data_IF_098997178560
#
_entry.id   IF_098997178560
#
_cell.length_a   1.000
_cell.length_b   1.000
_cell.length_c   1.000
_cell.angle_alpha   90.00
_cell.angle_beta   90.00
_cell.angle_gamma   90.00
#
_symmetry.space_group_name_H-M   'P 1'
#
loop_
_entity.id
_entity.type
_entity.pdbx_description
1 polymer ?
#
# COMPACT_ATOMS: atom_id res chain seq x y z
N UNK A 1 -4.05 -63.66 -30.97
CA UNK A 1 -2.60 -62.59 -30.11
C UNK A 1 -3.53 -61.13 -30.78
N UNK A 2 -4.31 -60.53 -29.81
CA UNK A 2 -4.94 -59.41 -29.19
C UNK A 2 -4.17 -58.08 -29.06
N UNK A 3 -3.90 -57.21 -30.08
CA UNK A 3 -3.09 -55.76 -29.48
C UNK A 3 -3.69 -54.99 -29.09
N UNK A 4 -4.05 -54.22 -27.60
CA UNK A 4 -4.71 -53.49 -27.10
C UNK A 4 -4.01 -52.55 -27.56
N UNK A 5 -4.73 -51.14 -27.52
CA UNK A 5 -4.45 -49.57 -28.02
C UNK A 5 -4.60 -49.13 -26.14
N UNK A 6 -3.70 -49.04 -25.77
CA UNK A 6 -3.89 -48.11 -24.48
C UNK A 6 -4.94 -46.71 -24.73
N UNK A 7 -5.81 -46.57 -24.42
CA UNK A 7 -6.46 -46.13 -24.21
C UNK A 7 -6.29 -45.13 -22.59
N UNK A 8 -5.38 -44.20 -22.90
CA UNK A 8 -5.03 -43.55 -20.98
C UNK A 8 -6.56 -43.16 -20.50
N UNK A 9 -7.40 -43.49 -19.54
CA UNK A 9 -8.06 -42.73 -19.15
C UNK A 9 -7.76 -41.86 -18.38
N UNK A 10 -7.69 -40.84 -19.10
CA UNK A 10 -7.89 -39.12 -18.38
C UNK A 10 -9.54 -39.31 -17.27
N UNK A 11 -9.27 -39.40 -16.00
CA UNK A 11 -10.37 -38.74 -15.59
C UNK A 11 -11.02 -37.97 -15.93
N UNK A 12 -12.34 -37.80 -16.06
CA UNK A 12 -13.04 -36.48 -15.65
C UNK A 12 -12.59 -35.22 -14.68
N UNK A 13 -11.90 -34.62 -15.61
CA UNK A 13 -12.05 -33.22 -14.61
C UNK A 13 -13.50 -32.47 -13.49
N UNK A 14 -13.45 -32.97 -12.40
CA UNK A 14 -14.49 -32.51 -11.41
C UNK A 14 -14.21 -30.85 -11.79
N UNK A 15 -14.95 -30.43 -13.17
CA UNK A 15 -15.72 -29.10 -12.37
C UNK A 15 -16.46 -28.52 -11.04
N UNK A 16 -15.70 -28.22 -9.95
CA UNK A 16 -15.90 -28.33 -8.57
C UNK A 16 -16.48 -26.93 -8.41
N UNK A 17 -18.04 -26.62 -8.57
CA UNK A 17 -18.17 -25.27 -8.17
C UNK A 17 -17.85 -25.19 -6.12
N UNK A 18 -17.49 -23.62 -5.91
CA UNK A 18 -17.44 -22.84 -5.17
C UNK A 18 -15.94 -23.32 -4.73
N UNK A 19 -14.96 -22.64 -4.08
CA UNK A 19 -13.83 -23.02 -2.92
C UNK A 19 -14.48 -23.47 -1.27
N UNK A 20 -14.57 -24.71 -1.31
CA UNK A 20 -14.65 -25.24 -0.24
C UNK A 20 -13.14 -24.39 0.52
N UNK A 21 -13.27 -24.04 1.45
CA UNK A 21 -11.93 -23.76 2.04
C UNK A 21 -11.38 -24.66 2.59
N UNK A 22 -9.97 -25.41 2.06
CA UNK A 22 -9.33 -26.00 2.43
C UNK A 22 -8.24 -25.09 2.98
N UNK A 23 -7.73 -25.12 3.98
CA UNK A 23 -6.79 -24.58 4.42
C UNK A 23 -5.39 -24.79 4.19
N UNK A 24 -4.90 -24.32 2.73
CA UNK A 24 -3.56 -24.70 2.29
C UNK A 24 -2.88 -23.27 2.79
N UNK A 25 -2.07 -23.59 3.61
CA UNK A 25 -1.07 -22.32 4.44
C UNK A 25 -0.22 -21.76 3.17
N UNK A 26 -1.09 -20.65 2.85
CA UNK A 26 -0.08 -20.07 1.99
C UNK A 26 1.68 -19.20 2.40
N UNK A 27 1.76 -19.44 3.16
CA UNK A 27 2.93 -19.17 4.55
C UNK A 27 2.79 -18.73 5.87
N UNK A 28 3.63 -18.48 6.67
CA UNK A 28 3.94 -18.04 7.93
C UNK A 28 4.43 -17.00 8.05
N UNK A 29 4.19 -15.56 8.80
CA UNK A 29 4.61 -14.77 9.03
C UNK A 29 4.52 -14.18 10.82
N UNK A 30 5.41 -13.20 11.18
CA UNK A 30 5.61 -13.32 12.42
C UNK A 30 5.92 -11.30 12.33
N UNK A 31 4.86 -11.04 11.14
CA UNK A 31 4.69 -9.54 10.63
C UNK A 31 3.45 -8.54 11.49
N UNK A 32 2.49 -9.69 11.40
CA UNK A 32 1.10 -9.24 11.79
C UNK A 32 0.64 -10.57 12.07
N UNK A 33 -0.38 -10.36 13.01
CA UNK A 33 -1.31 -11.48 13.59
C UNK A 33 -2.55 -11.02 14.05
N UNK A 34 -4.01 -11.65 13.51
CA UNK A 34 -5.33 -11.26 14.29
C UNK A 34 -5.39 -12.20 15.01
N UNK A 35 -5.61 -12.15 16.47
CA UNK A 35 -5.61 -13.14 17.47
C UNK A 35 -7.15 -12.67 17.94
N UNK A 36 -7.14 -11.59 18.47
CA UNK A 36 -8.40 -10.60 19.07
C UNK A 36 -8.43 -9.61 18.81
N UNK A 37 -7.23 -9.23 18.54
CA UNK A 37 -7.06 -7.28 18.06
C UNK A 37 -5.80 -7.38 16.41
N UNK A 38 -5.65 -6.85 15.94
CA UNK A 38 -4.47 -6.65 14.97
C UNK A 38 -2.93 -6.38 15.95
N UNK A 39 -1.97 -6.89 15.67
CA UNK A 39 -1.20 -7.01 16.05
C UNK A 39 -0.06 -6.54 15.25
N UNK A 40 0.94 -6.22 15.22
CA UNK A 40 2.41 -5.84 14.70
C UNK A 40 3.24 -6.20 15.81
N UNK A 41 4.43 -7.25 14.87
CA UNK A 41 5.30 -8.00 15.92
C UNK A 41 5.03 -8.05 17.40
N UNK A 42 3.93 -7.71 17.54
CA UNK A 42 3.18 -8.76 18.78
C UNK A 42 2.52 -7.56 19.78
N UNK A 43 2.55 -6.14 19.02
CA UNK A 43 2.66 -4.86 19.89
C UNK A 43 0.46 -4.55 19.05
N UNK A 44 -0.20 -4.07 19.77
CA UNK A 44 -1.68 -4.08 19.64
C UNK A 44 -1.33 -2.89 18.94
N UNK A 45 -2.14 -3.00 17.51
CA UNK A 45 -2.47 -1.98 16.71
C UNK A 45 -3.05 -1.10 17.19
N UNK A 46 -3.87 -0.75 18.23
CA UNK A 46 -4.45 0.01 18.72
C UNK A 46 -3.60 0.84 19.66
N UNK A 47 -2.52 0.35 20.58
CA UNK A 47 -1.69 0.97 21.67
C UNK A 47 -1.06 1.56 20.88
N UNK A 48 -0.30 1.19 19.73
CA UNK A 48 0.57 1.79 18.72
C UNK A 48 -0.02 3.02 18.07
N UNK A 49 -1.37 3.03 18.03
CA UNK A 49 -2.23 4.34 17.39
C UNK A 49 -2.37 5.25 18.22
N UNK A 50 -2.17 5.04 19.53
CA UNK A 50 -2.29 6.08 20.81
C UNK A 50 -0.85 6.35 21.30
N UNK A 51 0.21 5.67 21.64
CA UNK A 51 1.50 5.66 21.93
C UNK A 51 2.33 6.08 20.93
N UNK A 52 2.69 5.90 19.55
CA UNK A 52 3.71 5.89 18.48
C UNK A 52 3.32 6.69 17.21
N UNK A 53 4.27 6.86 16.44
CA UNK A 53 4.09 7.36 15.08
C UNK A 53 4.23 6.72 14.06
N UNK A 54 3.85 6.62 12.73
CA UNK A 54 4.51 6.16 11.30
C UNK A 54 5.47 5.86 11.18
N UNK A 55 6.23 6.69 11.36
CA UNK A 55 7.84 6.04 11.36
C UNK A 55 8.53 5.14 12.03
N UNK A 56 8.37 5.60 13.45
CA UNK A 56 8.34 4.17 14.31
C UNK A 56 7.24 2.66 13.60
N UNK A 57 6.97 2.76 13.44
CA UNK A 57 5.77 1.30 13.05
C UNK A 57 6.24 1.18 11.73
N UNK A 58 6.70 1.82 10.70
CA UNK A 58 7.37 1.21 9.75
C UNK A 58 8.44 0.82 9.93
N UNK A 59 9.09 1.22 11.22
CA UNK A 59 10.79 1.18 11.61
C UNK A 59 10.30 -0.68 12.46
N UNK A 60 9.49 -0.20 12.96
CA UNK A 60 9.34 -2.07 13.19
C UNK A 60 8.45 -2.63 12.87
N UNK A 61 7.74 -2.72 11.48
CA UNK A 61 7.47 -3.75 10.79
C UNK A 61 8.22 -4.52 9.77
N UNK A 62 9.60 -3.22 9.58
CA UNK A 62 11.11 -3.61 8.33
C UNK A 62 11.89 -4.24 9.46
N UNK A 63 12.19 -3.83 10.26
CA UNK A 63 13.10 -4.51 11.31
C UNK A 63 13.24 -5.34 12.55
N UNK A 64 11.71 -5.41 12.54
CA UNK A 64 10.94 -6.54 13.79
C UNK A 64 11.27 -5.97 15.19
N UNK A 65 11.98 -4.85 15.18
CA UNK A 65 11.46 -4.12 16.57
C UNK A 65 11.26 -2.66 17.09
N UNK A 66 10.90 -1.89 17.79
CA UNK A 66 10.95 -0.69 18.40
C UNK A 66 12.02 -0.23 17.99
N UNK A 67 12.05 1.11 17.40
CA UNK A 67 13.76 1.75 17.29
C UNK A 67 14.00 2.27 18.78
N UNK A 68 15.25 2.72 18.90
CA UNK A 68 15.72 3.38 20.23
C UNK A 68 15.43 5.30 19.45
N UNK A 69 15.58 5.89 20.70
CA UNK A 69 15.32 7.06 19.77
C UNK A 69 16.44 8.03 19.04
N UNK A 70 17.53 7.59 19.64
CA UNK A 70 18.76 7.63 17.92
C UNK A 70 18.35 7.13 16.87
N UNK A 71 17.98 6.01 17.01
CA UNK A 71 17.26 5.22 15.85
C UNK A 71 16.63 5.94 14.76
N UNK A 72 15.43 6.18 15.65
CA UNK A 72 14.25 7.00 14.99
C UNK A 72 14.45 8.14 14.35
N UNK A 73 15.32 8.86 15.25
CA UNK A 73 15.92 10.29 14.46
C UNK A 73 16.48 9.85 13.21
N UNK A 74 17.55 8.79 13.02
CA UNK A 74 18.32 8.46 12.39
C UNK A 74 17.38 8.07 10.89
N UNK A 75 17.11 7.22 11.38
CA UNK A 75 15.40 6.42 10.67
C UNK A 75 14.95 7.88 9.55
N UNK A 76 14.02 8.75 10.61
CA UNK A 76 13.69 9.73 10.17
C UNK A 76 14.56 10.87 9.16
N UNK A 77 15.56 10.79 9.32
CA UNK A 77 16.57 11.47 8.62
C UNK A 77 16.71 11.29 7.63
N UNK A 78 17.09 9.83 7.01
CA UNK A 78 17.17 8.91 5.93
C UNK A 78 16.30 9.27 5.34
N UNK A 79 14.54 9.14 5.91
CA UNK A 79 13.52 8.92 5.10
C UNK A 79 13.19 10.47 4.23
N UNK A 80 13.68 11.51 5.16
CA UNK A 80 14.18 12.97 4.76
C UNK A 80 14.62 13.44 3.68
N UNK A 81 15.54 12.76 3.59
CA UNK A 81 16.52 12.43 2.28
C UNK A 81 16.43 11.43 1.18
N UNK A 82 15.33 10.82 1.57
CA UNK A 82 14.90 10.20 0.47
C UNK A 82 13.35 10.21 -0.12
N UNK A 83 13.17 11.48 0.16
CA UNK A 83 11.74 12.62 -0.53
C UNK A 83 11.93 12.77 -1.99
N UNK A 84 12.71 13.89 -2.20
CA UNK A 84 13.32 14.10 -4.47
C UNK A 84 12.72 13.66 -5.00
N UNK A 85 12.16 14.17 -6.04
CA UNK A 85 11.99 13.37 -7.23
C UNK A 85 12.94 13.34 -8.21
N UNK A 86 13.49 12.23 -8.89
CA UNK A 86 14.32 12.26 -9.91
C UNK A 86 13.55 13.22 -10.90
N UNK A 87 14.42 14.45 -11.96
CA UNK A 87 13.67 15.26 -12.69
C UNK A 87 13.27 14.03 -14.15
N UNK A 88 13.29 13.10 -14.58
CA UNK A 88 12.73 12.12 -15.49
C UNK A 88 12.01 11.20 -14.83
N UNK A 89 11.38 11.29 -13.53
CA UNK A 89 10.42 11.01 -13.30
C UNK A 89 9.47 12.21 -13.41
N UNK A 90 9.71 13.50 -12.77
CA UNK A 90 8.84 15.12 -12.95
C UNK A 90 8.36 15.32 -14.69
N UNK A 91 9.34 14.96 -15.22
CA UNK A 91 8.88 15.20 -16.38
C UNK A 91 8.10 13.71 -17.26
N UNK A 92 8.03 12.53 -16.28
CA UNK A 92 6.79 12.00 -17.26
C UNK A 92 5.38 12.08 -15.81
N UNK A 93 5.45 12.48 -15.20
CA UNK A 93 4.43 12.84 -13.82
C UNK A 93 3.35 13.85 -14.50
N UNK A 94 4.42 14.91 -15.06
CA UNK A 94 3.36 15.96 -16.17
C UNK A 94 3.05 15.30 -17.32
N UNK A 95 3.38 14.71 -17.80
CA UNK A 95 2.63 13.93 -19.01
C UNK A 95 1.17 13.58 -18.72
N UNK A 96 1.32 12.62 -17.40
CA UNK A 96 0.06 11.37 -17.16
C UNK A 96 -1.28 12.21 -17.43
N UNK A 97 -2.42 12.48 -17.63
CA UNK A 97 -3.97 13.38 -17.75
C UNK A 97 -4.15 13.40 -16.13
N UNK A 98 -4.64 14.31 -16.09
CA UNK A 98 -5.39 14.56 -14.74
C UNK A 98 -6.72 13.68 -13.97
N UNK A 99 -6.97 12.79 -15.43
CA UNK A 99 -8.02 11.87 -15.11
C UNK A 99 -7.81 10.91 -15.05
N UNK A 100 -6.42 10.73 -14.93
CA UNK A 100 -6.10 9.37 -14.80
C UNK A 100 -6.38 8.84 -13.05
N UNK A 101 -6.50 7.47 -12.46
CA UNK A 101 -6.35 6.90 -11.61
C UNK A 101 -5.61 6.89 -10.66
N UNK A 102 -5.67 7.71 -9.43
CA UNK A 102 -3.88 7.98 -8.26
C UNK A 102 -3.58 6.68 -8.30
N UNK A 103 -3.52 5.16 -7.80
CA UNK A 103 -3.47 4.24 -7.76
C UNK A 103 -2.42 4.08 -9.30
N UNK A 104 -2.75 3.58 -10.45
CA UNK A 104 -2.37 4.03 -11.72
C UNK A 104 -1.05 5.14 -11.83
N UNK A 105 -1.45 6.14 -11.69
CA UNK A 105 -0.15 7.38 -11.45
C UNK A 105 0.97 6.53 -10.36
N UNK A 106 0.81 6.41 -9.13
CA UNK A 106 1.74 5.14 -7.91
C UNK A 106 2.50 4.01 -9.22
N UNK A 107 1.49 3.42 -9.77
CA UNK A 107 2.12 2.16 -9.93
C UNK A 107 3.48 2.85 -11.44
N UNK A 108 2.90 3.60 -12.14
CA UNK A 108 3.74 4.19 -13.72
C UNK A 108 4.98 4.78 -12.79
N UNK A 109 5.10 5.80 -11.57
CA UNK A 109 5.99 6.43 -11.06
C UNK A 109 6.46 5.07 -10.13
N UNK A 110 6.22 4.62 -9.67
CA UNK A 110 7.45 3.18 -9.08
C UNK A 110 8.10 2.07 -10.77
N UNK A 111 6.96 2.19 -11.49
CA UNK A 111 7.78 1.24 -12.36
C UNK A 111 9.10 2.69 -13.29
N UNK A 112 8.74 3.68 -13.52
CA UNK A 112 10.13 4.96 -13.92
C UNK A 112 11.32 4.89 -12.67
N UNK A 113 10.88 4.51 -11.65
CA UNK A 113 11.93 4.71 -10.12
C UNK A 113 12.53 3.32 -10.66
N UNK A 114 11.51 1.85 -11.14
CA UNK A 114 12.70 0.84 -11.63
C UNK A 114 13.97 1.08 -12.83
N UNK A 115 13.41 1.98 -13.38
CA UNK A 115 14.92 1.87 -14.17
C UNK A 115 15.88 3.31 -14.03
N UNK A 116 15.40 3.95 -13.11
CA UNK A 116 16.17 5.39 -12.86
C UNK A 116 17.40 5.21 -12.05
N UNK A 117 16.12 4.19 -10.75
CA UNK A 117 17.23 3.45 -9.42
C UNK A 117 16.84 2.06 -9.47
N UNK A 118 17.48 1.04 -10.06
CA UNK A 118 17.36 -0.34 -10.39
C UNK A 118 18.03 -0.54 -8.99
N UNK A 119 17.59 -1.51 -8.56
CA UNK A 119 18.09 -2.76 -7.19
C UNK A 119 18.86 -3.65 -8.12
N UNK A 120 19.88 -3.40 -7.38
CA UNK A 120 21.24 -4.46 -7.67
C UNK A 120 20.39 -6.23 -7.19
N UNK A 121 19.81 -6.82 -8.37
CA UNK A 121 19.91 -8.17 -7.82
C UNK A 121 21.18 -9.05 -7.46
N UNK A 122 21.62 -9.54 -6.14
CA UNK A 122 22.67 -10.42 -6.36
C UNK A 122 22.28 -11.77 -5.65
N UNK A 123 21.59 -12.79 -7.08
CA UNK A 123 21.07 -14.27 -6.56
C UNK A 123 23.10 -14.88 -6.52
N UNK A 124 22.88 -16.04 -5.01
CA UNK A 124 22.09 -16.34 -4.21
C UNK A 124 21.70 -15.60 -3.27
N UNK A 125 22.84 -14.33 -3.02
CA UNK A 125 22.91 -13.37 -1.50
C UNK A 125 21.86 -12.36 -1.42
N UNK A 126 20.43 -12.56 -1.27
CA UNK A 126 19.77 -11.41 -0.98
C UNK A 126 20.19 -10.41 0.31
N UNK A 127 21.00 -9.62 0.22
CA UNK A 127 21.09 -9.08 1.51
C UNK A 127 20.66 -7.88 2.25
N UNK A 128 20.11 -7.69 3.43
CA UNK A 128 18.57 -7.02 3.62
C UNK A 128 18.71 -5.67 3.84
N UNK A 129 20.12 -5.33 3.46
CA UNK A 129 21.05 -3.72 3.43
C UNK A 129 20.16 -3.18 1.95
N UNK A 130 20.79 -3.78 0.99
CA UNK A 130 20.07 -2.85 -0.28
C UNK A 130 18.55 -3.31 -0.54
N UNK A 131 17.92 -4.48 -0.17
CA UNK A 131 16.95 -4.53 -0.44
C UNK A 131 15.99 -3.63 0.76
N UNK A 132 16.25 -3.14 1.60
CA UNK A 132 16.00 -2.27 2.48
C UNK A 132 16.15 -1.00 2.07
N UNK A 133 17.27 -0.73 1.47
CA UNK A 133 17.07 0.61 0.96
C UNK A 133 16.41 0.96 -0.01
N UNK A 134 15.63 0.34 -0.86
CA UNK A 134 14.68 0.23 -1.90
C UNK A 134 13.32 0.40 -1.18
N UNK A 135 12.97 -0.24 -0.54
CA UNK A 135 11.63 0.14 0.05
C UNK A 135 11.76 0.92 1.26
N UNK A 136 12.67 1.46 1.68
CA UNK A 136 12.99 2.99 2.68
C UNK A 136 12.50 3.97 1.23
N UNK A 137 13.53 3.84 0.49
CA UNK A 137 13.24 4.87 -0.82
C UNK A 137 11.95 4.97 -1.41
N UNK A 138 11.17 4.29 -1.66
CA UNK A 138 9.95 3.86 -2.22
C UNK A 138 8.91 4.18 -1.04
N UNK A 139 9.07 4.11 0.15
CA UNK A 139 8.53 4.90 1.15
C UNK A 139 8.04 5.99 1.58
N UNK A 140 9.47 6.80 0.93
CA UNK A 140 9.44 8.14 1.24
C UNK A 140 9.15 8.92 0.09
N UNK A 141 9.54 8.62 -1.05
CA UNK A 141 8.94 8.87 -2.46
C UNK A 141 7.69 9.11 -3.19
N UNK A 142 7.09 8.11 -2.39
CA UNK A 142 6.12 7.60 -2.69
C UNK A 142 4.62 8.74 -2.86
N UNK A 143 4.34 9.27 -1.42
CA UNK A 143 4.15 10.79 -1.10
C UNK A 143 4.41 11.38 -2.12
N UNK A 144 5.58 12.04 -2.07
CA UNK A 144 6.09 13.17 -2.99
C UNK A 144 5.34 13.20 -4.09
N UNK A 145 5.65 11.83 -5.06
CA UNK A 145 5.03 11.27 -6.47
C UNK A 145 3.88 12.27 -6.89
N UNK A 146 3.16 11.48 -5.73
CA UNK A 146 1.49 11.46 -5.47
C UNK A 146 1.38 12.77 -5.77
N UNK A 147 1.56 13.30 -4.92
CA UNK A 147 1.53 14.87 -4.47
C UNK A 147 1.34 15.87 -5.72
N UNK A 148 3.05 15.44 -6.23
CA UNK A 148 3.70 16.51 -7.28
C UNK A 148 2.78 16.23 -9.03
N UNK A 149 1.98 15.20 -8.79
CA UNK A 149 1.48 15.21 -10.00
C UNK A 149 -0.24 15.50 -9.63
N UNK A 150 -0.79 15.51 -8.91
CA UNK A 150 -1.98 15.91 -8.30
C UNK A 150 -2.20 16.99 -8.39
N UNK A 151 -1.01 18.07 -7.77
CA UNK A 151 -0.94 19.69 -7.83
C UNK A 151 -0.57 19.89 -9.02
N UNK A 152 0.28 19.55 -9.76
CA UNK A 152 0.60 19.82 -11.80
C UNK A 152 -0.82 19.79 -12.24
N UNK A 153 -1.42 18.72 -12.03
CA UNK A 153 -2.60 18.40 -13.01
C UNK A 153 -4.31 18.94 -13.00
N UNK A 154 -3.77 19.06 -11.48
CA UNK A 154 -5.31 19.70 -10.79
C UNK A 154 -5.21 21.29 -10.76
N UNK A 155 -4.07 21.91 -10.34
CA UNK A 155 -4.37 23.23 -9.64
C UNK A 155 -3.39 23.99 -10.69
N UNK A 156 -2.13 23.18 -11.51
CA UNK A 156 -1.50 23.94 -12.96
C UNK A 156 -0.76 24.23 -12.55
N UNK A 157 0.22 24.06 -11.32
CA UNK A 157 1.39 24.49 -10.47
C UNK A 157 2.36 23.58 -10.70
N UNK A 158 3.36 23.60 -10.46
CA UNK A 158 4.74 22.82 -10.31
C UNK A 158 5.50 23.39 -9.08
N UNK A 159 5.46 22.21 -7.98
CA UNK A 159 5.95 22.63 -6.74
C UNK A 159 7.29 21.97 -6.39
N UNK A 160 7.46 22.55 -4.95
CA UNK A 160 8.70 22.34 -4.93
C UNK A 160 8.63 20.87 -4.08
N UNK A 161 9.58 20.42 -4.18
CA UNK A 161 9.40 18.25 -3.48
C UNK A 161 10.19 18.97 -2.15
N UNK A 162 10.82 19.55 -1.59
CA UNK A 162 11.03 19.93 -0.13
C UNK A 162 10.12 20.39 0.83
N UNK A 163 10.30 19.64 1.71
CA UNK A 163 9.32 20.62 2.60
C UNK A 163 10.20 20.85 4.28
N UNK A 164 9.86 21.42 5.12
CA UNK A 164 10.78 21.29 6.52
C UNK A 164 9.90 20.30 7.49
N UNK A 165 8.88 19.94 6.82
CA UNK A 165 8.13 18.95 7.83
C UNK A 165 9.14 17.55 8.25
N UNK A 166 9.12 17.25 9.72
CA UNK A 166 9.91 16.16 9.76
C UNK A 166 9.23 14.48 9.17
N UNK A 167 8.08 14.59 9.65
CA UNK A 167 6.91 13.65 9.67
C UNK A 167 6.95 13.34 8.28
N UNK A 168 6.18 11.68 7.62
CA UNK A 168 6.19 11.83 6.49
C UNK A 168 4.58 12.19 6.25
N UNK A 169 3.48 12.30 7.13
CA UNK A 169 2.55 12.45 7.82
C UNK A 169 2.33 13.95 6.94
N UNK A 170 3.08 14.71 7.84
CA UNK A 170 3.44 16.17 7.69
C UNK A 170 3.96 16.87 6.16
N UNK A 171 4.59 15.89 5.41
CA UNK A 171 5.38 16.01 4.68
C UNK A 171 3.98 16.15 3.72
N UNK A 172 3.53 14.40 3.52
CA UNK A 172 2.09 14.52 2.31
C UNK A 172 1.60 15.56 2.50
N UNK A 173 0.64 16.15 3.91
CA UNK A 173 -0.15 17.04 4.38
C UNK A 173 0.34 18.63 3.26
N UNK A 174 1.40 18.49 3.66
CA UNK A 174 2.50 20.30 3.13
C UNK A 174 2.25 20.14 1.94
N UNK A 175 2.36 19.43 1.03
CA UNK A 175 2.65 19.10 -0.43
C UNK A 175 1.29 19.42 -1.20
N UNK A 176 0.23 18.28 -0.46
CA UNK A 176 -0.90 18.79 -1.24
C UNK A 176 -1.81 19.91 -0.87
N UNK A 177 -1.21 20.61 0.38
CA UNK A 177 -2.51 21.78 0.09
C UNK A 177 -1.53 23.18 0.21
N UNK A 178 -0.60 22.81 0.07
CA UNK A 178 0.87 24.15 -0.08
C UNK A 178 1.18 24.64 1.05
N UNK A 179 0.64 24.29 2.59
CA UNK A 179 1.25 25.29 3.65
C UNK A 179 1.16 23.71 4.60
N UNK A 180 1.98 24.40 5.47
CA UNK A 180 2.06 23.24 7.15
C UNK A 180 1.11 22.83 7.49
N UNK A 181 0.48 21.53 7.87
CA UNK A 181 -0.43 21.21 8.46
C UNK A 181 -0.81 21.70 9.94
N UNK A 182 -1.79 21.87 10.41
CA UNK A 182 -1.99 21.85 11.30
C UNK A 182 -2.08 20.74 12.62
N UNK A 183 -1.27 20.06 13.86
CA UNK A 183 -0.64 19.44 14.85
C UNK A 183 -2.12 18.20 14.80
N UNK A 184 -3.50 18.91 14.92
CA UNK A 184 -4.33 17.73 14.43
C UNK A 184 -4.44 17.15 13.06
N UNK A 185 -4.28 18.23 12.27
CA UNK A 185 -4.52 16.93 10.80
C UNK A 185 -3.07 15.90 10.54
N UNK A 186 -2.12 16.15 10.96
CA UNK A 186 -0.86 15.69 11.25
C UNK A 186 -1.13 14.10 11.93
N UNK A 187 -1.38 14.22 12.80
CA UNK A 187 -1.81 13.21 14.19
C UNK A 187 -3.05 12.18 13.32
N UNK A 188 -3.82 13.15 12.68
CA UNK A 188 -4.85 12.16 12.15
C UNK A 188 -4.16 11.59 11.01
N UNK A 189 -3.88 12.08 10.15
CA UNK A 189 -2.82 11.11 9.09
C UNK A 189 -1.41 10.31 9.74
N UNK A 190 -1.11 10.76 10.45
CA UNK A 190 -0.39 9.45 10.93
C UNK A 190 -0.64 8.52 11.06
N UNK A 191 -1.95 8.53 12.38
CA UNK A 191 -2.68 7.54 12.76
C UNK A 191 -3.08 6.80 11.79
N UNK A 192 -3.66 7.21 10.19
CA UNK A 192 -4.14 6.81 9.23
C UNK A 192 -3.41 5.55 8.56
N UNK A 193 -1.95 6.57 8.32
CA UNK A 193 -1.10 5.52 8.13
C UNK A 193 -0.49 4.53 8.33
N UNK A 194 -0.40 4.50 10.03
CA UNK A 194 -0.08 3.77 10.90
C UNK A 194 -1.08 2.80 11.06
N UNK A 195 -2.11 2.80 11.03
CA UNK A 195 -3.34 1.15 10.33
C UNK A 195 -3.69 0.92 9.47
N UNK A 196 -3.05 1.47 8.45
CA UNK A 196 -2.78 0.70 6.81
C UNK A 196 -1.32 0.55 6.55
N UNK A 197 -0.78 0.01 7.77
CA UNK A 197 0.51 0.13 7.32
C UNK A 197 0.40 -1.15 7.04
N UNK A 198 0.04 -2.68 7.68
CA UNK A 198 0.23 -4.05 7.29
C UNK A 198 -1.09 -4.55 7.99
N UNK A 199 -1.45 -5.68 7.13
CA UNK A 199 -2.92 -6.78 7.38
C UNK A 199 -2.93 -7.95 6.63
N UNK A 200 -1.87 -8.73 7.16
CA UNK A 200 -1.52 -10.04 6.97
C UNK A 200 -1.34 -10.51 5.24
N UNK A 201 -2.02 -11.49 4.89
CA UNK A 201 -2.34 -11.79 3.55
C UNK A 201 -3.14 -11.48 3.14
N UNK A 202 -3.54 -10.17 2.92
CA UNK A 202 -4.36 -9.69 2.01
C UNK A 202 -4.25 -9.78 0.55
N UNK A 203 -4.91 -9.56 -0.01
CA UNK A 203 -4.64 -9.56 -1.76
C UNK A 203 -3.26 -8.85 -2.34
N UNK A 204 -3.27 -8.27 -1.78
CA UNK A 204 -2.06 -7.05 -2.41
C UNK A 204 -0.55 -7.81 -2.04
N UNK A 205 -0.70 -7.96 -0.54
CA UNK A 205 0.54 -8.05 0.31
C UNK A 205 0.92 -9.60 -0.63
N UNK A 206 0.11 -10.60 -0.49
CA UNK A 206 0.17 -12.13 -1.45
C UNK A 206 0.47 -11.68 -2.60
N UNK A 207 0.04 -10.58 -3.82
CA UNK A 207 0.48 -10.79 -4.96
C UNK A 207 2.05 -9.98 -5.03
N UNK A 208 2.58 -9.54 -4.20
CA UNK A 208 3.64 -9.01 -3.71
C UNK A 208 4.65 -10.05 -3.71
N UNK A 209 4.16 -11.16 -2.96
CA UNK A 209 5.04 -11.88 -2.30
C UNK A 209 5.01 -13.04 -3.29
N UNK A 210 4.23 -13.18 -3.81
CA UNK A 210 4.20 -14.63 -5.54
C UNK A 210 5.13 -14.03 -6.34
N UNK A 211 5.12 -12.30 -6.89
CA UNK A 211 6.23 -11.48 -7.40
C UNK A 211 7.70 -11.70 -6.87
N UNK A 212 8.29 -11.74 -5.55
CA UNK A 212 9.28 -11.88 -5.03
C UNK A 212 9.42 -13.45 -5.11
N UNK A 213 8.56 -14.43 -4.90
CA UNK A 213 9.41 -15.72 -4.97
C UNK A 213 9.29 -16.15 -5.86
N UNK A 214 9.48 -15.31 -7.13
CA UNK A 214 10.24 -15.99 -8.70
C UNK A 214 11.06 -15.15 -8.75
N UNK A 215 12.30 -14.68 -7.33
CA UNK A 215 13.22 -13.88 -7.14
C UNK A 215 13.08 -12.33 -8.20
N UNK A 216 11.77 -11.62 -8.29
CA UNK A 216 11.22 -10.43 -8.87
C UNK A 216 12.09 -9.33 -7.87
N UNK A 217 12.58 -7.60 -8.71
CA UNK A 217 12.98 -6.83 -7.81
C UNK A 217 11.44 -6.06 -6.67
N UNK A 218 11.92 -5.45 -5.85
CA UNK A 218 10.96 -4.81 -4.82
C UNK A 218 10.14 -3.88 -5.92
N UNK A 219 10.72 -3.05 -6.76
CA UNK A 219 9.54 -2.54 -7.78
C UNK A 219 9.04 -3.21 -7.89
N UNK A 220 9.11 -4.17 -9.22
CA UNK A 220 7.96 -5.33 -9.40
C UNK A 220 7.24 -5.88 -8.59
N UNK A 221 7.71 -6.06 -7.12
CA UNK A 221 6.59 -6.76 -6.26
C UNK A 221 5.67 -5.27 -6.10
N UNK A 222 6.03 -4.29 -5.83
CA UNK A 222 5.22 -3.48 -5.22
C UNK A 222 4.25 -2.92 -6.45
N UNK A 223 5.16 -2.57 -7.40
CA UNK A 223 3.91 -2.50 -8.98
C UNK A 223 2.74 -3.87 -9.11
N UNK A 224 3.15 -5.23 -8.62
CA UNK A 224 2.23 -6.25 -8.54
C UNK A 224 1.46 -5.88 -7.29
N UNK A 225 1.63 -5.31 -5.88
CA UNK A 225 1.06 -4.90 -5.03
C UNK A 225 -0.67 -4.08 -5.36
N UNK A 226 0.42 -2.76 -5.99
CA UNK A 226 -0.49 -1.54 -6.42
C UNK A 226 -1.43 -2.10 -7.26
N UNK A 227 -1.32 -2.62 -8.20
CA UNK A 227 -2.22 -3.55 -9.15
C UNK A 227 -3.24 -4.15 -8.66
N UNK A 228 -3.14 -4.99 -7.67
CA UNK A 228 -4.19 -5.81 -6.58
C UNK A 228 -4.80 -4.86 -5.86
N UNK A 229 -4.16 -3.60 -5.08
CA UNK A 229 -5.25 -2.87 -4.27
C UNK A 229 -6.05 -1.99 -4.92
N UNK A 230 -5.58 -1.82 -6.58
CA UNK A 230 -6.56 -1.05 -7.66
C UNK A 230 -8.04 -1.97 -7.10
N UNK A 231 -8.43 -3.20 -7.24
CA UNK A 231 -9.46 -3.85 -7.16
C UNK A 231 -10.63 -3.12 -6.53
N UNK A 232 -12.03 -3.18 -7.14
CA UNK A 232 -12.68 -2.52 -6.19
C UNK A 232 -12.96 -3.56 -5.06
N UNK A 233 -13.18 -4.49 -4.88
CA UNK A 233 -13.17 -5.47 -4.15
C UNK A 233 -12.28 -5.44 -2.71
N UNK A 234 -11.16 -4.77 -3.19
CA UNK A 234 -9.85 -4.70 -2.25
C UNK A 234 -9.66 -2.90 -1.71
N UNK A 235 -8.67 -2.40 -1.95
CA UNK A 235 -8.36 -1.09 -1.38
C UNK A 235 -9.56 0.05 -2.14
N UNK A 236 -10.02 -0.21 -3.61
CA UNK A 236 -11.50 0.01 -3.91
C UNK A 236 -12.51 0.46 -3.49
N UNK A 237 -12.36 -0.34 -2.03
CA UNK A 237 -13.96 -0.18 -1.00
C UNK A 237 -14.17 0.98 -0.44
N UNK A 238 -13.04 1.48 -0.26
CA UNK A 238 -12.78 2.91 0.68
C UNK A 238 -13.82 3.72 -0.02
N UNK A 239 -13.34 3.88 -1.50
CA UNK A 239 -13.77 4.98 -2.40
C UNK A 239 -15.42 4.74 -2.77
N UNK A 240 -15.65 3.28 -2.43
CA UNK A 240 -17.15 3.54 -2.73
C UNK A 240 -17.65 3.50 -1.19
N UNK A 241 -17.37 3.34 0.06
CA UNK A 241 -17.92 3.88 1.25
C UNK A 241 -18.27 5.50 0.76
N UNK A 242 -16.93 6.17 0.83
CA UNK A 242 -17.34 7.23 0.70
C UNK A 242 -18.20 7.92 -0.59
N UNK A 243 -18.19 7.03 -1.87
CA UNK A 243 -19.27 7.74 -2.73
C UNK A 243 -20.59 7.08 -2.37
N UNK A 244 -20.72 6.36 -1.38
CA UNK A 244 -22.42 5.91 -0.52
C UNK A 244 -22.76 6.68 0.11
N UNK A 245 -21.93 7.28 1.09
CA UNK A 245 -21.96 8.21 2.15
C UNK A 245 -22.07 9.34 1.81
N UNK A 246 -21.52 10.12 0.62
CA UNK A 246 -21.24 11.59 -0.14
C UNK A 246 -22.75 12.26 -0.09
N UNK A 247 -24.03 11.63 -0.81
CA UNK A 247 -24.76 12.16 -0.53
C UNK A 247 -25.77 12.45 -0.01
N UNK A 248 -25.61 11.97 1.53
CA UNK A 248 -26.17 11.99 2.78
C UNK A 248 -25.95 13.21 3.20
N UNK A 249 -26.95 13.87 3.50
CA UNK A 249 -26.37 15.10 4.25
C UNK A 249 -26.87 14.76 6.47
N UNK A 250 -27.35 13.76 6.40
CA UNK A 250 -27.59 13.82 7.70
C UNK A 250 -27.67 12.18 8.36
N UNK A 251 -27.88 11.60 9.50
CA UNK A 251 -27.61 10.64 9.84
C UNK A 251 -28.97 9.80 9.65
N UNK A 252 -29.79 10.23 9.73
CA UNK A 252 -31.23 9.60 9.55
C UNK A 252 -31.37 9.71 8.06
N UNK A 253 -30.96 10.50 7.23
CA UNK A 253 -31.27 10.28 5.79
C UNK A 253 -30.26 8.78 5.57
N UNK A 254 -29.00 8.75 5.70
CA UNK A 254 -28.26 7.70 5.65
C UNK A 254 -28.98 6.37 6.43
N UNK A 255 -29.28 6.46 7.14
CA UNK A 255 -29.92 5.07 7.97
C UNK A 255 -31.12 4.58 6.96
N UNK A 256 -32.05 5.68 6.47
CA UNK A 256 -33.50 5.14 5.58
C UNK A 256 -33.12 4.43 4.49
N UNK A 257 -31.52 5.20 3.42
CA UNK A 257 -31.67 4.82 2.35
C UNK A 257 -30.89 3.70 2.81
N UNK A 258 -29.77 2.99 3.58
CA UNK A 258 -29.28 2.07 4.05
C UNK A 258 -30.17 0.73 4.07
N UNK A 259 -31.40 0.73 5.02
CA UNK A 259 -32.57 0.12 5.01
C UNK A 259 -33.11 -0.38 3.91
N UNK A 260 -33.13 0.71 3.04
CA UNK A 260 -33.81 0.48 2.01
C UNK A 260 -32.76 -0.10 0.93
N UNK A 261 -31.49 -0.33 0.60
CA UNK A 261 -30.44 -1.13 0.02
C UNK A 261 -30.26 -1.70 0.60
N UNK A 262 -30.58 -2.32 2.23
CA UNK A 262 -30.91 -3.84 2.38
C UNK A 262 -31.93 -4.58 2.23
N UNK A 263 -33.25 -3.94 2.10
CA UNK A 263 -34.31 -4.36 1.72
C UNK A 263 -34.53 -5.01 -0.40
N UNK A 264 -33.61 -3.77 -0.55
CA UNK A 264 -33.31 -4.35 -2.27
C UNK A 264 -32.28 -5.70 -2.20
N UNK A 265 -32.03 -5.74 -1.58
CA UNK A 265 -30.62 -7.18 -1.37
C UNK A 265 -29.36 -6.50 -1.64
N UNK A 266 -29.52 -5.19 -1.85
CA UNK A 266 -27.71 -4.65 -2.68
C UNK A 266 -26.83 -4.79 -1.91
N UNK A 267 -27.08 -4.84 -0.33
CA UNK A 267 -25.89 -5.19 0.41
C UNK A 267 -26.55 -6.05 1.64
N UNK A 268 -25.40 -6.79 2.15
CA UNK A 268 -25.69 -7.38 3.10
C UNK A 268 -25.81 -7.03 4.23
N UNK A 269 -26.85 -7.25 5.08
CA UNK A 269 -27.54 -7.19 6.32
C UNK A 269 -27.99 -8.59 6.95
#
# INVERSE_FOLDING_TARGET
MSTVAARQNVSPRQERPTLECHLQVSGQTDISSIVTDLNYRGYRVADLAVKSNFEEVAYLLLSGRLPTQDELTAYKNSLFSLRPLPPALIAILQRIPASAHPLDVLRTGCSVLAHLEPEELHPPQYEDGPQRAVADRLLAVMPTLLCYWYRYTRDGVSIDTETDEESSAGHFLCLLHGHAPSALQQRCLDVLLLLHAEHGFNESSCNARSCAAVQADIHSALISAVSALRGVAHGGASAQVMALIEPYRTAQQAETALRQLCSEGRINC
#
